data_IF_606811189369
#
_entry.id   IF_606811189369
#
_cell.length_a   1.000
_cell.length_b   1.000
_cell.length_c   1.000
_cell.angle_alpha   90.00
_cell.angle_beta   90.00
_cell.angle_gamma   90.00
#
_symmetry.space_group_name_H-M   'P 1'
#
loop_
_entity.id
_entity.type
_entity.pdbx_description
1 polymer ?
#
# COMPACT_ATOMS: atom_id res chain seq x y z
N UNK A 1 22.69 18.65 -4.30
CA UNK A 1 21.36 19.83 -3.87
C UNK A 1 21.24 19.86 -2.79
N UNK A 2 20.99 20.64 -2.29
CA UNK A 2 20.55 21.21 -0.43
C UNK A 2 19.09 21.55 -0.41
N UNK A 3 18.69 21.02 0.66
CA UNK A 3 17.24 21.00 1.71
C UNK A 3 17.34 22.55 1.95
N UNK A 4 15.73 22.55 2.14
CA UNK A 4 15.10 24.02 2.80
C UNK A 4 16.16 24.62 3.93
N UNK A 5 16.87 23.66 4.53
CA UNK A 5 18.08 24.33 5.96
C UNK A 5 19.22 24.17 5.19
N UNK A 6 19.78 23.88 4.23
CA UNK A 6 21.26 24.19 3.85
C UNK A 6 21.94 22.44 4.08
N UNK A 7 21.58 21.84 4.18
CA UNK A 7 22.16 20.32 4.35
C UNK A 7 21.63 19.67 2.82
N UNK A 8 23.22 18.82 2.62
CA UNK A 8 23.11 17.95 1.26
C UNK A 8 21.98 17.07 1.44
N UNK A 9 21.28 16.85 0.61
CA UNK A 9 20.19 16.03 0.05
C UNK A 9 20.44 14.24 0.48
N UNK A 10 20.29 13.50 1.26
CA UNK A 10 20.30 11.93 1.21
C UNK A 10 20.00 11.73 -0.23
N UNK A 11 20.30 10.59 -1.01
CA UNK A 11 19.60 10.37 -2.02
C UNK A 11 18.51 9.58 -2.06
N UNK A 12 18.05 8.51 -0.89
CA UNK A 12 16.94 8.00 -0.22
C UNK A 12 16.51 8.21 1.25
N UNK A 13 15.49 8.39 1.41
CA UNK A 13 14.49 8.29 2.23
C UNK A 13 13.86 7.04 2.74
N UNK A 14 13.79 6.38 3.50
CA UNK A 14 13.21 5.23 3.59
C UNK A 14 12.30 5.28 4.96
N UNK A 15 10.84 5.09 4.53
CA UNK A 15 9.55 5.10 5.47
C UNK A 15 9.45 4.33 5.57
N UNK A 16 9.29 3.95 7.10
CA UNK A 16 8.50 2.42 7.47
C UNK A 16 7.40 3.12 8.54
N UNK A 17 6.19 2.75 8.13
CA UNK A 17 5.14 2.81 8.95
C UNK A 17 4.71 1.50 9.58
N UNK A 18 4.68 1.07 11.39
CA UNK A 18 4.30 0.15 11.93
C UNK A 18 3.40 0.50 12.69
N UNK A 19 3.10 -0.83 13.31
CA UNK A 19 1.44 -0.94 14.18
C UNK A 19 1.64 -2.34 14.76
N UNK A 20 2.01 -2.89 16.02
CA UNK A 20 1.66 -4.10 16.49
C UNK A 20 2.56 -5.13 16.01
N UNK A 21 3.70 -4.62 15.03
CA UNK A 21 4.42 -5.73 14.22
C UNK A 21 5.60 -5.55 14.62
N UNK A 22 6.29 -5.63 15.94
CA UNK A 22 7.18 -5.83 16.34
C UNK A 22 8.70 -7.04 15.72
N UNK A 23 8.31 -7.85 15.30
CA UNK A 23 9.17 -9.04 15.04
C UNK A 23 9.15 -8.90 13.70
N UNK A 24 8.74 -8.95 12.74
CA UNK A 24 8.55 -8.32 11.31
C UNK A 24 9.25 -7.34 10.83
N UNK A 25 9.01 -5.72 11.82
CA UNK A 25 9.79 -4.55 11.59
C UNK A 25 10.99 -4.89 12.30
N UNK A 26 11.69 -5.78 13.20
CA UNK A 26 12.93 -6.03 13.36
C UNK A 26 13.85 -6.88 12.08
N UNK A 27 13.16 -7.72 11.46
CA UNK A 27 13.43 -8.21 10.35
C UNK A 27 13.49 -7.11 9.35
N UNK A 28 12.94 -6.30 8.87
CA UNK A 28 12.94 -5.72 7.99
C UNK A 28 14.41 -4.63 8.05
N UNK A 29 14.15 -4.10 9.24
CA UNK A 29 15.54 -3.24 10.00
C UNK A 29 16.66 -3.96 9.39
N UNK A 30 16.99 -4.80 10.03
CA UNK A 30 17.85 -5.96 9.45
C UNK A 30 18.59 -6.14 8.17
N UNK A 31 17.80 -5.87 7.45
CA UNK A 31 17.54 -6.42 6.25
C UNK A 31 18.14 -4.83 5.57
N UNK A 32 17.80 -3.67 5.98
CA UNK A 32 17.92 -2.56 5.69
C UNK A 32 19.23 -2.30 5.98
N UNK A 33 20.01 -3.05 7.71
CA UNK A 33 21.18 -2.52 7.87
C UNK A 33 22.03 -3.46 7.03
N UNK A 34 21.86 -4.37 6.48
CA UNK A 34 22.68 -5.63 5.51
C UNK A 34 22.46 -5.02 4.63
N UNK A 35 21.63 -4.11 3.53
CA UNK A 35 21.55 -3.96 2.25
C UNK A 35 22.54 -2.51 2.40
N UNK A 36 22.57 -1.67 3.03
CA UNK A 36 23.17 -0.51 3.42
C UNK A 36 24.38 -0.52 3.87
N UNK A 37 24.69 -1.26 5.01
CA UNK A 37 26.16 -1.54 5.24
C UNK A 37 27.00 -1.96 5.16
N UNK A 38 26.63 -3.62 3.56
CA UNK A 38 27.46 -4.44 3.09
C UNK A 38 28.36 -3.72 1.92
N UNK A 39 27.79 -2.59 1.48
CA UNK A 39 28.34 -1.53 0.32
C UNK A 39 29.58 -0.25 0.96
N UNK A 40 30.31 -1.25 0.27
CA UNK A 40 31.85 0.03 -0.20
C UNK A 40 32.09 0.44 -1.12
N UNK A 41 32.58 1.52 -1.76
CA UNK A 41 32.99 1.95 -2.69
C UNK A 41 31.77 3.08 -3.29
N UNK A 42 32.53 3.40 -4.72
CA UNK A 42 31.84 4.76 -5.41
C UNK A 42 30.83 3.89 -6.10
N UNK A 43 29.40 4.56 -5.89
CA UNK A 43 27.94 3.97 -5.79
C UNK A 43 27.11 3.65 -4.52
N UNK A 44 27.42 3.84 -3.69
CA UNK A 44 26.85 3.91 -2.72
C UNK A 44 25.56 4.78 -2.38
N UNK A 45 24.52 5.01 -2.40
CA UNK A 45 23.41 5.89 -2.20
C UNK A 45 23.30 6.21 -0.39
N UNK A 46 23.78 7.78 0.11
CA UNK A 46 23.45 7.94 1.25
C UNK A 46 21.72 7.72 1.37
N UNK A 47 21.49 7.20 2.59
CA UNK A 47 20.63 6.85 2.61
C UNK A 47 20.30 7.30 4.24
N UNK A 48 18.75 7.74 4.75
CA UNK A 48 18.16 7.80 6.00
C UNK A 48 17.02 6.45 6.23
N UNK A 49 16.58 6.11 7.25
CA UNK A 49 15.42 5.41 7.41
C UNK A 49 14.60 6.47 9.06
N UNK A 50 13.40 6.64 8.69
CA UNK A 50 12.59 7.13 9.25
C UNK A 50 11.12 5.76 9.50
N UNK A 51 11.36 5.47 11.15
CA UNK A 51 9.96 4.44 11.77
C UNK A 51 9.14 5.56 11.96
N UNK A 52 7.85 5.12 11.57
CA UNK A 52 6.76 5.90 12.39
C UNK A 52 6.18 4.90 12.99
N UNK A 53 6.44 4.89 13.80
CA UNK A 53 5.39 3.83 15.28
C UNK A 53 3.82 3.98 15.08
N UNK A 54 2.83 3.60 14.85
CA UNK A 54 1.54 4.29 14.63
C UNK A 54 0.95 3.65 15.94
N UNK A 55 1.26 4.23 16.98
CA UNK A 55 1.06 3.79 18.48
C UNK A 55 0.68 2.32 19.21
N UNK A 56 1.67 0.85 18.82
CA UNK A 56 1.71 0.01 18.92
C UNK A 56 1.75 -0.03 20.68
N UNK A 57 1.13 -1.39 20.74
CA UNK A 57 1.60 -1.86 22.42
C UNK A 57 2.51 -3.20 22.41
N UNK A 58 3.26 -3.49 21.48
CA UNK A 58 3.87 -4.66 21.25
C UNK A 58 5.43 -4.98 22.16
N UNK A 59 5.89 -3.70 22.50
CA UNK A 59 7.52 -3.16 22.82
C UNK A 59 8.04 -3.12 21.28
N UNK A 60 7.35 -2.65 20.62
CA UNK A 60 8.39 -2.44 19.05
C UNK A 60 8.70 -1.12 19.37
N UNK A 61 8.64 0.12 19.83
CA UNK A 61 9.28 1.37 20.18
C UNK A 61 10.66 0.85 20.99
N UNK A 62 10.40 -0.23 22.33
CA UNK A 62 11.51 -0.17 22.66
C UNK A 62 12.62 -0.84 22.20
N UNK A 63 12.10 -1.54 21.64
CA UNK A 63 12.98 -2.58 20.22
C UNK A 63 13.75 -1.83 19.38
N UNK A 64 13.03 -1.07 19.07
CA UNK A 64 13.66 -0.06 17.73
C UNK A 64 15.03 0.57 18.40
N UNK A 65 14.95 1.63 19.46
CA UNK A 65 15.54 2.44 20.19
C UNK A 65 16.92 1.68 20.73
N UNK A 66 16.63 0.49 21.01
CA UNK A 66 17.49 -0.37 21.54
C UNK A 66 18.53 -1.09 20.75
N UNK A 67 18.70 -1.16 19.83
CA UNK A 67 18.80 -2.57 19.02
C UNK A 67 19.10 -1.49 17.10
N UNK A 68 18.63 -0.88 16.47
CA UNK A 68 18.63 0.64 15.99
C UNK A 68 18.55 1.68 15.92
N UNK A 69 19.70 2.03 16.85
CA UNK A 69 19.97 3.81 17.01
C UNK A 69 20.14 4.86 15.85
N UNK A 70 20.79 4.48 14.77
CA UNK A 70 20.34 4.76 13.61
C UNK A 70 19.27 5.46 13.31
N UNK A 71 18.25 4.74 13.46
CA UNK A 71 16.77 5.11 13.05
C UNK A 71 16.11 6.09 13.78
N UNK A 72 15.90 7.10 12.69
CA UNK A 72 14.51 8.31 13.04
C UNK A 72 13.42 7.73 13.67
N UNK A 73 13.15 7.20 14.89
CA UNK A 73 12.23 7.09 15.64
C UNK A 73 11.06 8.19 15.93
N UNK A 74 9.54 7.93 15.12
CA UNK A 74 8.59 8.50 15.38
C UNK A 74 7.66 7.46 16.36
N UNK A 75 7.55 8.14 17.05
CA UNK A 75 6.27 7.36 18.75
C UNK A 75 5.12 8.47 18.49
N UNK A 76 3.86 7.74 17.66
CA UNK A 76 2.65 8.52 17.36
C UNK A 76 1.78 8.08 18.62
N UNK A 77 0.78 8.88 19.54
CA UNK A 77 0.16 8.45 20.73
C UNK A 77 -0.91 7.54 20.28
N UNK A 78 -1.09 7.12 18.83
CA UNK A 78 -2.56 6.68 18.14
C UNK A 78 -2.11 6.16 16.73
N UNK A 79 -2.80 5.04 16.26
CA UNK A 79 -2.88 4.62 14.97
C UNK A 79 -3.19 5.64 13.90
N UNK A 80 -2.72 6.83 13.04
CA UNK A 80 -3.73 7.55 12.33
C UNK A 80 -4.13 6.97 11.27
N UNK A 81 -3.71 5.47 10.66
CA UNK A 81 -3.95 4.90 9.59
C UNK A 81 -2.83 4.86 8.55
N UNK A 82 -2.48 4.57 7.67
CA UNK A 82 -1.73 3.89 6.70
C UNK A 82 -0.84 5.56 5.90
N UNK A 83 -1.94 6.00 5.77
CA UNK A 83 -1.52 7.51 4.51
C UNK A 83 -1.12 8.20 6.02
N UNK A 84 -1.73 8.73 6.90
CA UNK A 84 -1.17 9.35 7.39
C UNK A 84 0.37 9.29 8.18
N UNK A 85 0.16 8.13 8.60
CA UNK A 85 1.56 7.71 8.91
C UNK A 85 2.68 7.69 8.08
N UNK A 86 2.39 7.47 6.73
CA UNK A 86 3.39 7.69 5.73
C UNK A 86 3.85 9.45 5.56
N UNK A 87 2.96 9.82 5.84
CA UNK A 87 2.64 11.09 5.69
C UNK A 87 3.53 12.03 6.67
N UNK A 88 3.52 11.66 7.89
CA UNK A 88 4.68 12.09 8.71
C UNK A 88 5.53 11.82 8.64
N UNK A 89 6.30 10.51 8.21
CA UNK A 89 7.44 10.31 7.58
C UNK A 89 8.00 11.07 6.67
N UNK A 90 7.11 11.05 5.58
CA UNK A 90 7.60 11.94 4.45
C UNK A 90 7.71 12.95 4.87
N UNK A 91 7.23 13.93 5.62
CA UNK A 91 7.26 15.55 5.88
C UNK A 91 8.40 15.49 7.04
N UNK A 92 9.38 14.39 7.01
CA UNK A 92 10.30 14.33 7.75
C UNK A 92 11.68 13.85 7.32
N UNK A 93 11.24 13.62 6.33
CA UNK A 93 12.29 12.94 5.48
C UNK A 93 12.95 14.10 4.61
N UNK A 94 14.02 14.08 3.93
CA UNK A 94 15.34 14.78 3.33
C UNK A 94 15.96 14.59 2.17
N UNK A 95 15.31 12.99 1.56
CA UNK A 95 16.17 12.45 0.50
C UNK A 95 15.29 13.23 -0.77
N UNK A 96 16.39 13.25 -2.17
CA UNK A 96 15.94 13.49 -3.08
C UNK A 96 14.88 12.19 -3.78
N UNK A 97 14.69 11.13 -3.48
CA UNK A 97 13.72 10.29 -3.41
C UNK A 97 13.56 9.82 -1.96
N UNK A 98 11.98 9.46 -1.92
CA UNK A 98 11.85 8.83 -0.71
C UNK A 98 11.22 6.73 -1.13
N UNK A 99 11.31 6.14 -0.36
CA UNK A 99 10.94 4.43 -0.34
C UNK A 99 9.97 4.72 1.02
N UNK A 100 8.36 4.39 0.20
CA UNK A 100 7.56 3.99 1.54
C UNK A 100 7.92 2.14 1.64
N UNK A 101 8.20 1.69 2.52
CA UNK A 101 8.46 0.70 3.02
C UNK A 101 7.71 -0.06 3.97
N UNK A 102 6.05 -1.04 3.92
CA UNK A 102 5.99 -1.88 4.67
C UNK A 102 7.06 -2.90 5.87
N UNK A 103 6.31 -2.89 6.78
CA UNK A 103 7.19 -3.23 8.13
C UNK A 103 7.38 -4.81 8.09
N UNK A 104 6.67 -5.55 7.16
CA UNK A 104 7.11 -7.04 6.92
C UNK A 104 7.44 -6.95 5.41
N UNK A 105 8.17 -5.99 4.74
CA UNK A 105 9.01 -6.01 3.58
C UNK A 105 10.49 -6.60 4.26
N UNK A 106 10.82 -7.47 3.28
CA UNK A 106 12.47 -7.80 3.95
C UNK A 106 13.26 -6.95 2.26
N UNK A 107 14.14 -5.78 2.05
CA UNK A 107 14.92 -5.60 0.94
C UNK A 107 15.93 -6.90 0.98
N UNK A 108 15.93 -7.23 -0.96
CA UNK A 108 17.40 -7.94 -1.03
C UNK A 108 18.23 -6.68 -1.88
N UNK A 109 19.88 -7.45 -2.24
CA UNK A 109 20.84 -6.41 -2.86
C UNK A 109 20.29 -5.99 -4.21
N UNK A 110 20.86 -4.91 -4.42
CA UNK A 110 20.68 -3.92 -5.51
C UNK A 110 19.24 -3.40 -5.74
N UNK A 111 18.45 -3.87 -4.77
CA UNK A 111 16.80 -3.53 -4.85
C UNK A 111 16.67 -1.44 -4.94
N UNK A 112 17.22 -1.18 -3.88
CA UNK A 112 17.58 0.17 -3.60
C UNK A 112 18.25 0.80 -4.92
N UNK A 113 19.08 0.38 -5.14
CA UNK A 113 20.33 1.18 -6.07
C UNK A 113 19.07 0.97 -7.40
N UNK A 114 18.97 -0.04 -7.98
CA UNK A 114 18.24 -0.38 -9.06
C UNK A 114 16.86 0.61 -9.08
N UNK A 115 16.43 0.61 -7.91
CA UNK A 115 14.95 1.90 -8.34
C UNK A 115 15.39 3.38 -8.12
N UNK A 116 16.38 3.36 -7.35
CA UNK A 116 16.69 4.98 -7.52
C UNK A 116 17.21 5.42 -9.05
N UNK A 117 18.54 4.30 -9.82
CA UNK A 117 18.70 4.62 -10.65
C UNK A 117 18.19 4.73 -11.88
N UNK A 118 16.85 3.99 -11.55
CA UNK A 118 15.80 4.11 -13.13
C UNK A 118 15.24 5.30 -12.54
N UNK A 119 15.04 5.98 -11.66
CA UNK A 119 14.00 7.47 -11.48
C UNK A 119 15.01 8.38 -11.94
N UNK A 120 16.83 8.11 -11.70
CA UNK A 120 17.24 9.55 -12.14
C UNK A 120 17.91 9.34 -14.07
N UNK A 121 17.80 7.74 -14.06
CA UNK A 121 17.97 8.27 -15.54
C UNK A 121 16.33 8.01 -16.47
N UNK A 122 15.36 8.77 -15.47
CA UNK A 122 13.84 8.66 -16.46
C UNK A 122 13.24 9.61 -15.47
N UNK A 123 13.20 10.92 -15.65
CA UNK A 123 12.74 12.02 -15.37
C UNK A 123 11.43 12.27 -15.32
N UNK A 124 10.96 11.65 -16.49
CA UNK A 124 9.20 11.80 -16.39
C UNK A 124 8.34 10.92 -15.43
N UNK A 125 9.29 9.94 -14.66
CA UNK A 125 8.86 8.85 -14.15
C UNK A 125 8.81 8.87 -12.51
N UNK A 126 7.81 9.39 -12.01
CA UNK A 126 7.30 9.77 -10.63
C UNK A 126 7.74 9.26 -9.53
N UNK A 127 7.13 7.49 -9.95
CA UNK A 127 7.44 6.23 -8.83
C UNK A 127 7.59 5.26 -9.98
N UNK A 128 8.16 4.45 -8.91
CA UNK A 128 8.44 3.13 -8.82
C UNK A 128 8.37 2.15 -8.44
N UNK A 129 8.11 0.97 -8.70
CA UNK A 129 7.77 -0.24 -7.53
C UNK A 129 8.18 -1.45 -8.34
N UNK A 130 8.93 -2.07 -7.57
CA UNK A 130 9.96 -3.11 -7.42
C UNK A 130 9.22 -4.45 -7.74
N UNK A 131 9.76 -5.51 -8.17
CA UNK A 131 8.50 -7.08 -8.36
C UNK A 131 8.71 -7.48 -6.44
N UNK A 132 7.57 -7.57 -5.64
CA UNK A 132 7.45 -8.33 -5.02
C UNK A 132 7.54 -9.51 -5.12
N UNK A 133 8.04 -10.35 -3.86
CA UNK A 133 8.42 -11.98 -3.87
C UNK A 133 7.48 -12.05 -2.72
N UNK A 134 6.90 -13.73 -2.28
CA UNK A 134 6.48 -14.14 -1.48
C UNK A 134 7.60 -14.48 -0.62
N UNK A 135 7.91 -14.91 0.60
CA UNK A 135 8.75 -15.47 1.19
C UNK A 135 9.34 -17.07 0.89
N UNK A 136 8.81 -17.86 -0.20
CA UNK A 136 9.15 -19.08 -1.07
C UNK A 136 10.14 -18.52 -2.21
N UNK A 137 10.32 -17.38 -2.96
CA UNK A 137 10.43 -15.93 -4.00
C UNK A 137 9.83 -16.19 -4.99
N UNK A 138 8.34 -17.06 -4.93
CA UNK A 138 7.76 -16.82 -5.76
C UNK A 138 6.77 -15.50 -6.38
N UNK A 139 6.70 -14.97 -7.52
CA UNK A 139 6.15 -14.27 -7.63
C UNK A 139 5.00 -13.54 -7.00
N UNK A 140 4.81 -12.28 -6.03
CA UNK A 140 3.56 -11.71 -5.37
C UNK A 140 3.24 -10.69 -6.53
N UNK A 141 1.71 -10.37 -6.65
CA UNK A 141 1.18 -9.03 -7.32
C UNK A 141 1.61 -8.11 -6.56
N UNK A 142 2.20 -7.12 -7.61
CA UNK A 142 2.57 -5.64 -6.90
C UNK A 142 1.78 -4.65 -7.90
N UNK A 143 1.29 -5.00 -9.19
CA UNK A 143 0.72 -4.03 -9.84
C UNK A 143 -0.77 -3.55 -10.01
N UNK A 144 -1.09 -2.82 -9.38
CA UNK A 144 -2.82 -2.56 -9.97
C UNK A 144 -3.35 -1.56 -11.11
N UNK A 145 -4.49 -1.36 -11.31
CA UNK A 145 -5.09 -0.92 -12.50
C UNK A 145 -6.41 0.33 -11.88
N UNK A 146 -6.47 1.34 -11.74
CA UNK A 146 -7.66 1.91 -11.61
C UNK A 146 -8.72 1.74 -11.22
N UNK A 147 -9.35 1.53 -10.01
CA UNK A 147 -10.49 1.04 -10.28
C UNK A 147 -11.54 1.85 -11.51
N UNK A 148 -12.55 1.27 -12.01
CA UNK A 148 -13.02 1.32 -13.07
C UNK A 148 -14.36 0.88 -13.05
N UNK A 149 -15.63 0.84 -13.79
CA UNK A 149 -16.82 0.16 -14.30
C UNK A 149 -16.39 -1.10 -14.75
N UNK A 150 -15.64 -0.97 -16.14
CA UNK A 150 -14.88 -2.44 -16.52
C UNK A 150 -14.52 -3.31 -15.93
N UNK A 151 -13.53 -2.96 -14.79
CA UNK A 151 -13.05 -3.93 -14.20
C UNK A 151 -14.08 -4.29 -13.02
N UNK A 152 -14.74 -3.69 -12.61
CA UNK A 152 -15.72 -3.93 -12.02
C UNK A 152 -16.77 -5.09 -12.49
N UNK A 153 -17.13 -5.06 -13.72
CA UNK A 153 -18.37 -6.36 -14.45
C UNK A 153 -17.38 -7.21 -15.00
N UNK A 154 -15.90 -6.90 -16.21
CA UNK A 154 -15.49 -8.08 -16.69
C UNK A 154 -14.35 -8.88 -15.75
N UNK A 155 -14.52 -9.85 -15.85
CA UNK A 155 -13.74 -10.90 -15.13
C UNK A 155 -12.26 -10.42 -15.38
N UNK A 156 -10.91 -9.90 -14.00
CA UNK A 156 -9.86 -9.65 -14.72
C UNK A 156 -8.82 -10.38 -15.84
N UNK A 157 -9.10 -12.09 -15.90
CA UNK A 157 -8.44 -12.59 -17.04
C UNK A 157 -8.90 -12.92 -18.01
N UNK A 158 -10.26 -11.61 -18.05
CA UNK A 158 -10.72 -11.75 -19.97
C UNK A 158 -9.94 -9.98 -19.81
N UNK A 159 -9.93 -9.19 -19.47
CA UNK A 159 -9.09 -7.94 -19.73
C UNK A 159 -8.01 -8.03 -19.64
N UNK A 160 -6.85 -8.65 -19.15
CA UNK A 160 -5.56 -9.00 -19.35
C UNK A 160 -5.30 -10.05 -21.16
N UNK A 161 -6.43 -10.65 -21.25
CA UNK A 161 -6.38 -11.16 -22.66
C UNK A 161 -6.63 -10.51 -24.09
N UNK A 162 -7.75 -9.82 -23.42
CA UNK A 162 -8.20 -8.54 -24.52
C UNK A 162 -7.23 -7.37 -24.89
N UNK A 163 -6.92 -7.08 -23.37
CA UNK A 163 -6.10 -5.59 -23.53
C UNK A 163 -4.75 -5.64 -22.26
N UNK A 164 -3.80 -6.29 -22.87
CA UNK A 164 -2.66 -6.60 -22.10
C UNK A 164 -1.95 -5.43 -21.95
N UNK A 165 -1.61 -4.30 -22.72
CA UNK A 165 -1.47 -2.94 -22.37
C UNK A 165 -2.01 -1.89 -21.73
N UNK A 166 -3.37 -2.16 -21.28
CA UNK A 166 -4.03 -1.35 -19.97
C UNK A 166 -4.12 -2.11 -18.88
N UNK A 167 -3.93 -3.45 -19.32
CA UNK A 167 -4.24 -4.32 -18.14
C UNK A 167 -2.96 -6.01 -18.08
N UNK A 168 -1.80 -4.82 -17.71
CA UNK A 168 -0.81 -6.10 -17.69
C UNK A 168 -1.36 -7.26 -16.84
N UNK A 169 -0.51 -8.48 -17.15
CA UNK A 169 -0.60 -9.30 -16.32
C UNK A 169 -0.21 -9.13 -14.97
N UNK A 170 -1.13 -9.68 -13.85
CA UNK A 170 -0.29 -9.75 -12.54
C UNK A 170 -0.09 -10.98 -11.71
N UNK A 171 -0.28 -12.08 -12.72
CA UNK A 171 0.32 -13.21 -12.62
C UNK A 171 1.34 -13.92 -13.03
N UNK A 172 1.95 -13.24 -14.32
CA UNK A 172 3.35 -13.59 -14.82
C UNK A 172 3.86 -12.96 -14.93
N UNK A 173 5.66 -12.94 -14.53
CA UNK A 173 6.43 -11.88 -14.52
C UNK A 173 6.45 -10.58 -15.83
N UNK A 174 6.80 -9.92 -15.40
CA UNK A 174 7.45 -9.06 -16.96
C UNK A 174 9.36 -9.10 -16.48
N UNK A 175 10.10 -9.23 -17.70
CA UNK A 175 11.02 -9.32 -18.06
C UNK A 175 11.69 -7.61 -18.10
N UNK A 176 10.74 -7.04 -18.93
CA UNK A 176 11.30 -5.54 -19.10
C UNK A 176 10.39 -4.15 -17.90
N UNK A 177 11.00 -3.24 -17.56
CA UNK A 177 10.24 -1.88 -17.04
C UNK A 177 8.72 -2.05 -18.13
N UNK A 178 7.51 -2.09 -17.11
CA UNK A 178 6.27 -1.57 -17.88
C UNK A 178 5.57 -0.07 -17.14
N UNK A 179 4.97 0.57 -17.79
CA UNK A 179 4.22 1.51 -17.30
C UNK A 179 3.03 0.69 -16.68
N UNK A 180 2.42 1.07 -15.51
CA UNK A 180 1.53 0.51 -14.84
C UNK A 180 0.51 1.91 -13.97
N UNK A 181 -0.67 1.87 -13.39
CA UNK A 181 -1.49 2.42 -13.41
C UNK A 181 -0.98 2.96 -11.60
N UNK A 182 -0.72 1.92 -11.28
CA UNK A 182 -0.27 2.24 -9.76
C UNK A 182 0.47 0.89 -9.54
N UNK A 183 1.25 0.98 -8.50
CA UNK A 183 2.22 -0.44 -7.79
C UNK A 183 1.84 -0.22 -6.05
N UNK A 184 1.68 -1.26 -5.41
CA UNK A 184 1.27 -2.02 -4.51
C UNK A 184 2.32 -0.99 -3.30
N UNK A 185 1.66 0.05 -2.43
CA UNK A 185 2.36 0.47 -1.26
C UNK A 185 3.35 -0.22 -0.09
N UNK A 186 3.29 -1.50 -0.46
CA UNK A 186 4.29 -2.15 0.29
C UNK A 186 5.61 -2.01 0.38
N UNK A 187 6.11 -1.27 -1.46
CA UNK A 187 7.31 -1.05 -1.47
C UNK A 187 7.10 0.06 -3.08
N UNK A 188 7.48 1.10 -2.60
CA UNK A 188 7.14 2.65 -3.52
C UNK A 188 8.30 3.54 -3.41
N UNK A 189 8.87 3.67 -4.19
CA UNK A 189 9.54 4.42 -4.38
C UNK A 189 9.24 6.04 -5.22
N UNK A 190 9.25 7.51 -4.81
CA UNK A 190 8.55 8.38 -5.28
C UNK A 190 10.01 9.54 -5.27
N UNK A 191 9.58 9.91 -6.41
CA UNK A 191 10.10 11.56 -6.69
C UNK A 191 10.03 12.45 -5.35
N UNK A 192 11.23 13.44 -5.33
CA UNK A 192 11.10 14.47 -4.33
C UNK A 192 10.24 15.32 -4.88
N UNK A 193 10.30 15.91 -6.55
CA UNK A 193 9.65 16.92 -7.06
C UNK A 193 7.86 16.15 -7.27
N UNK A 194 7.65 14.92 -7.10
CA UNK A 194 6.40 14.54 -7.10
C UNK A 194 5.36 14.82 -5.55
N UNK A 195 6.67 14.87 -4.81
CA UNK A 195 6.19 15.32 -3.42
C UNK A 195 5.89 16.96 -3.29
N UNK A 196 6.34 17.44 -3.76
CA UNK A 196 6.11 18.90 -4.12
C UNK A 196 5.38 19.64 -5.03
N UNK A 197 5.30 18.79 -5.90
CA UNK A 197 3.95 18.98 -7.27
C UNK A 197 2.83 18.86 -6.78
N UNK A 198 3.01 17.57 -6.67
CA UNK A 198 1.07 16.72 -6.56
C UNK A 198 0.78 16.53 -5.18
N UNK A 199 1.56 16.53 -3.84
CA UNK A 199 1.76 16.77 -2.65
C UNK A 199 1.84 15.21 -1.91
N UNK A 200 1.86 14.92 -0.86
CA UNK A 200 1.50 13.71 -0.10
C UNK A 200 0.56 13.04 -0.43
N UNK A 201 0.18 11.89 0.36
CA UNK A 201 -0.23 10.60 -0.30
C UNK A 201 -2.16 11.52 0.52
N UNK A 202 -2.73 10.97 0.12
CA UNK A 202 -4.05 11.22 0.21
C UNK A 202 -4.58 10.76 1.70
N UNK A 203 -5.00 11.18 2.59
CA UNK A 203 -5.28 11.18 3.81
C UNK A 203 -6.79 10.87 4.41
N UNK A 204 -7.47 11.07 3.59
CA UNK A 204 -8.89 10.88 3.37
C UNK A 204 -9.40 9.48 3.59
N UNK A 205 -7.87 8.21 3.00
CA UNK A 205 -8.31 7.03 3.40
C UNK A 205 -7.64 6.11 4.39
N UNK A 206 -8.29 5.55 5.18
CA UNK A 206 -7.82 4.83 6.56
C UNK A 206 -6.70 3.81 6.05
N UNK A 207 -7.26 2.91 5.12
CA UNK A 207 -6.59 1.56 4.50
C UNK A 207 -7.47 1.20 3.40
N UNK A 208 -6.76 1.06 2.61
CA UNK A 208 -6.58 0.99 0.86
C UNK A 208 -7.04 1.76 -0.22
N UNK A 209 -6.36 2.11 -1.20
CA UNK A 209 -6.45 2.90 -2.47
C UNK A 209 -6.14 4.20 -2.21
N UNK A 210 -5.26 4.64 -0.87
CA UNK A 210 -4.62 5.45 -0.75
C UNK A 210 -3.28 5.72 -1.80
N UNK A 211 -2.92 4.49 -2.19
CA UNK A 211 -1.52 4.55 -3.02
C UNK A 211 -1.83 4.55 -4.20
N UNK A 212 -2.91 4.20 -4.67
CA UNK A 212 -3.83 4.06 -6.19
C UNK A 212 -4.72 5.42 -6.09
N UNK A 213 -4.84 5.82 -5.52
CA UNK A 213 -5.12 7.19 -5.62
C UNK A 213 -4.33 8.19 -5.71
N UNK A 214 -3.14 8.22 -5.10
CA UNK A 214 -1.56 8.70 -5.25
C UNK A 214 -1.05 8.57 -6.59
N UNK A 215 -1.11 7.54 -6.85
CA UNK A 215 -0.79 7.01 -8.62
C UNK A 215 -1.06 7.98 -9.53
N UNK A 216 -3.37 8.03 -8.90
CA UNK A 216 -3.82 8.88 -10.07
C UNK A 216 -3.59 9.98 -10.15
N UNK A 217 -3.11 10.22 -8.73
CA UNK A 217 -2.86 12.31 -9.12
C UNK A 217 -1.55 11.71 -9.93
N UNK A 218 -0.56 11.74 -9.44
CA UNK A 218 0.68 11.27 -10.05
C UNK A 218 0.66 11.48 -11.43
N UNK A 219 -0.35 10.24 -12.32
CA UNK A 219 -0.57 10.04 -13.61
C UNK A 219 -1.29 11.27 -14.06
N UNK A 220 -2.24 11.79 -13.34
CA UNK A 220 -2.62 13.54 -13.94
C UNK A 220 -1.73 14.05 -13.75
N UNK A 221 -0.86 14.72 -13.19
CA UNK A 221 -0.16 15.77 -13.11
C UNK A 221 1.26 15.36 -13.80
N UNK A 222 1.33 14.37 -15.04
CA UNK A 222 2.08 13.78 -16.15
C UNK A 222 3.11 12.72 -15.97
N UNK A 223 3.32 12.63 -14.59
CA UNK A 223 4.48 11.44 -14.51
C UNK A 223 4.07 10.47 -14.41
N UNK A 224 5.11 9.63 -15.23
CA UNK A 224 4.81 7.98 -15.05
C UNK A 224 4.48 7.17 -13.93
N UNK A 225 3.93 6.12 -13.69
CA UNK A 225 4.58 5.34 -12.28
C UNK A 225 4.69 3.54 -13.31
N UNK A 226 5.94 3.27 -12.85
CA UNK A 226 6.53 2.22 -13.49
C UNK A 226 7.06 1.03 -12.52
N UNK A 227 6.42 -0.62 -13.35
CA UNK A 227 7.06 -1.28 -12.60
C UNK A 227 8.56 -1.53 -12.66
N UNK A 228 9.53 -1.72 -11.80
CA UNK A 228 10.63 -2.63 -12.53
C UNK A 228 10.72 -3.44 -12.02
N UNK A 229 10.87 -5.07 -12.87
CA UNK A 229 10.77 -6.31 -12.45
C UNK A 229 12.14 -6.97 -11.86
N UNK A 230 13.22 -6.33 -12.82
CA UNK A 230 14.72 -6.25 -11.82
C UNK A 230 15.17 -6.13 -10.44
N UNK A 231 14.44 -5.08 -9.85
CA UNK A 231 14.37 -5.08 -8.74
C UNK A 231 13.30 -5.62 -7.58
N UNK A 232 14.31 -6.31 -6.80
CA UNK A 232 13.30 -6.91 -6.57
C UNK A 232 13.53 -7.10 -4.35
N UNK A 233 12.15 -7.52 -4.13
CA UNK A 233 12.16 -7.23 -2.64
C UNK A 233 10.99 -8.10 -1.60
N UNK A 234 11.11 -8.97 -0.82
CA UNK A 234 10.54 -10.17 0.05
C UNK A 234 9.27 -9.19 1.03
N UNK A 235 8.29 -9.47 0.82
CA UNK A 235 6.94 -8.98 1.12
C UNK A 235 6.25 -10.47 2.11
N UNK A 236 6.56 -10.52 2.88
CA UNK A 236 5.87 -10.98 4.44
C UNK A 236 4.27 -10.94 4.55
N UNK A 237 3.15 -10.92 3.56
CA UNK A 237 1.84 -10.72 3.27
C UNK A 237 1.25 -11.39 4.52
N UNK A 238 0.60 -10.34 4.84
CA UNK A 238 -0.53 -10.63 5.94
C UNK A 238 -0.49 -10.72 7.33
N UNK A 239 1.02 -10.18 8.03
CA UNK A 239 1.48 -10.61 9.17
C UNK A 239 0.53 -9.67 9.81
N UNK A 240 -0.44 -8.35 9.65
CA UNK A 240 -1.32 -7.55 10.22
C UNK A 240 -2.74 -7.33 10.45
N UNK A 241 -3.55 -7.60 9.37
CA UNK A 241 -4.68 -7.57 9.16
C UNK A 241 -5.68 -8.29 8.60
N UNK A 242 -5.23 -9.35 7.99
CA UNK A 242 -6.04 -10.57 7.16
C UNK A 242 -6.80 -11.20 8.25
N UNK A 243 -6.07 -11.97 9.34
CA UNK A 243 -6.51 -13.22 10.33
C UNK A 243 -7.57 -12.52 11.25
N UNK A 244 -7.35 -11.81 11.76
CA UNK A 244 -8.61 -11.05 12.48
C UNK A 244 -9.64 -10.23 12.28
N UNK A 245 -10.63 -9.58 11.70
CA UNK A 245 -11.18 -8.85 11.25
C UNK A 245 -11.79 -8.75 9.73
N UNK A 246 -12.25 -10.27 9.25
CA UNK A 246 -12.85 -9.80 7.63
C UNK A 246 -13.59 -8.97 7.30
N UNK A 247 -14.56 -9.10 7.83
CA UNK A 247 -16.07 -8.36 7.76
C UNK A 247 -15.29 -6.48 7.55
N UNK A 248 -15.00 -6.53 8.86
CA UNK A 248 -14.31 -4.68 9.10
C UNK A 248 -13.26 -4.39 7.85
N UNK A 249 -12.30 -5.49 6.88
CA UNK A 249 -11.60 -5.12 5.79
C UNK A 249 -12.17 -5.09 4.56
N UNK A 250 -13.11 -5.92 4.81
CA UNK A 250 -14.04 -5.88 3.49
C UNK A 250 -14.86 -4.45 3.17
N UNK A 251 -15.61 -4.01 4.34
CA UNK A 251 -16.47 -3.06 4.76
C UNK A 251 -15.51 -1.73 4.45
N UNK A 252 -14.11 -1.72 5.00
CA UNK A 252 -13.24 -0.63 4.33
C UNK A 252 -12.76 -0.35 3.22
N UNK A 253 -12.54 -1.84 2.86
CA UNK A 253 -11.94 -1.70 0.93
C UNK A 253 -13.42 -1.02 0.44
N UNK A 254 -14.51 -1.23 0.36
CA UNK A 254 -15.61 -0.87 -0.01
C UNK A 254 -15.60 0.46 0.02
N UNK A 255 -15.79 1.13 1.19
CA UNK A 255 -15.53 2.70 1.83
C UNK A 255 -14.58 3.03 0.41
N UNK A 256 -13.18 2.97 0.63
CA UNK A 256 -12.13 3.50 0.00
C UNK A 256 -12.33 3.07 -1.45
N UNK A 257 -13.29 2.25 -2.21
CA UNK A 257 -13.26 2.08 -3.55
C UNK A 257 -14.30 3.14 -3.64
N UNK A 258 -15.52 3.37 -2.91
CA UNK A 258 -16.57 4.24 -3.38
C UNK A 258 -15.99 5.88 -2.90
N UNK A 259 -15.46 6.19 -2.16
CA UNK A 259 -14.27 7.20 -2.03
C UNK A 259 -13.69 7.67 -3.41
N UNK A 260 -12.67 6.88 -3.61
CA UNK A 260 -11.90 6.77 -5.38
C UNK A 260 -12.75 7.28 -6.54
N UNK A 261 -13.81 6.48 -6.24
CA UNK A 261 -15.22 7.13 -7.79
C UNK A 261 -15.85 8.14 -7.04
N UNK A 262 -15.89 8.43 -5.88
CA UNK A 262 -16.55 9.91 -5.49
C UNK A 262 -15.45 11.04 -6.06
N UNK A 263 -14.30 10.69 -5.68
CA UNK A 263 -13.00 11.71 -5.68
C UNK A 263 -12.90 11.74 -7.52
N UNK A 264 -12.63 10.46 -8.45
CA UNK A 264 -12.01 10.62 -9.48
C UNK A 264 -12.95 10.19 -10.48
N UNK A 265 -14.07 9.92 -10.49
CA UNK A 265 -15.18 9.99 -12.01
C UNK A 265 -16.37 10.90 -11.32
N UNK A 266 -17.29 10.59 -12.22
CA UNK A 266 -18.37 11.18 -12.27
C UNK A 266 -19.11 10.44 -11.24
N UNK A 267 -20.62 11.17 -10.43
CA UNK A 267 -21.24 10.97 -9.52
C UNK A 267 -22.45 9.99 -10.42
N UNK A 268 -22.56 9.56 -11.20
CA UNK A 268 -23.48 8.55 -12.54
C UNK A 268 -22.54 7.44 -11.96
N UNK A 269 -20.89 7.53 -12.68
CA UNK A 269 -20.17 6.35 -12.35
C UNK A 269 -20.25 5.61 -10.63
N UNK A 270 -20.39 6.72 -9.93
CA UNK A 270 -20.40 5.94 -8.27
C UNK A 270 -21.46 5.04 -8.59
N UNK A 271 -22.98 5.55 -8.20
CA UNK A 271 -24.28 4.99 -8.23
C UNK A 271 -24.14 4.16 -8.95
N UNK A 272 -23.70 3.62 -10.21
CA UNK A 272 -23.90 2.42 -11.06
C UNK A 272 -22.82 1.43 -10.11
N UNK A 273 -21.57 1.86 -10.18
CA UNK A 273 -20.88 1.35 -8.94
C UNK A 273 -21.43 0.42 -7.68
N UNK A 274 -21.93 1.59 -6.86
CA UNK A 274 -22.92 0.66 -5.65
C UNK A 274 -24.11 -0.05 -6.37
N UNK A 275 -24.76 -0.02 -6.82
CA UNK A 275 -25.98 -1.24 -7.48
C UNK A 275 -24.81 -1.94 -7.75
N UNK A 276 -24.20 -2.28 -8.97
CA UNK A 276 -23.32 -3.37 -9.05
C UNK A 276 -23.07 -4.46 -8.09
N UNK A 277 -22.33 -3.52 -6.93
CA UNK A 277 -22.14 -4.44 -5.85
C UNK A 277 -22.64 -4.54 -4.67
N UNK A 278 -23.83 -3.95 -4.65
CA UNK A 278 -25.29 -4.04 -4.03
C UNK A 278 -25.78 -5.87 -4.24
N UNK A 279 -26.16 -5.98 -5.98
CA UNK A 279 -26.94 -6.71 -6.92
C UNK A 279 -25.64 -8.36 -6.63
N UNK A 280 -24.10 -7.96 -7.03
CA UNK A 280 -23.52 -8.57 -6.31
C UNK A 280 -23.65 -9.44 -5.13
N UNK A 281 -23.33 -8.80 -3.92
CA UNK A 281 -23.75 -9.20 -2.32
C UNK A 281 -24.88 -10.14 -2.28
N UNK A 282 -25.78 -9.13 -2.70
CA UNK A 282 -27.47 -9.94 -3.11
C UNK A 282 -27.03 -11.13 -3.27
N UNK A 283 -26.86 -11.47 -4.62
CA UNK A 283 -26.59 -12.87 -5.07
C UNK A 283 -25.83 -13.97 -4.74
N UNK A 284 -24.68 -13.32 -3.91
CA UNK A 284 -23.91 -14.31 -3.10
C UNK A 284 -24.29 -14.16 -1.95
N UNK A 285 -25.16 -13.64 -1.15
CA UNK A 285 -26.08 -13.56 -0.18
C UNK A 285 -26.95 -15.25 -0.42
N UNK A 286 -27.82 -14.87 -1.85
CA UNK A 286 -28.80 -16.19 -2.23
C UNK A 286 -27.75 -17.13 -2.03
N UNK A 287 -26.80 -17.60 -3.21
CA UNK A 287 -26.23 -18.70 -3.86
C UNK A 287 -25.37 -18.85 -2.38
N UNK A 288 -24.72 -18.21 -1.71
CA UNK A 288 -23.98 -18.83 -0.46
C UNK A 288 -24.66 -19.59 0.34
N UNK A 289 -25.74 -19.25 0.81
CA UNK A 289 -27.37 -19.94 1.77
C UNK A 289 -26.97 -21.55 1.07
N UNK A 290 -27.13 -21.59 -0.07
CA UNK A 290 -27.33 -23.33 -0.10
C UNK A 290 -26.04 -24.14 0.34
N UNK A 291 -24.70 -23.44 0.65
CA UNK A 291 -23.62 -24.12 0.70
C UNK A 291 -23.51 -23.43 2.09
N UNK A 292 -23.88 -22.86 3.11
CA UNK A 292 -23.27 -22.47 3.91
C UNK A 292 -23.56 -23.23 5.07
N UNK A 293 -23.81 -24.51 4.82
CA UNK A 293 -24.07 -25.04 6.00
C UNK A 293 -23.45 -26.30 5.65
N UNK A 294 -22.41 -26.36 4.60
CA UNK A 294 -21.53 -27.42 4.36
C UNK A 294 -20.46 -27.40 5.36
N UNK A 295 -19.86 -26.58 5.45
CA UNK A 295 -18.76 -26.13 6.17
C UNK A 295 -18.76 -24.91 7.19
N UNK A 296 -18.10 -24.82 9.05
CA UNK A 296 -17.79 -23.72 9.15
C UNK A 296 -17.26 -22.61 8.54
N UNK A 297 -16.36 -22.74 8.01
CA UNK A 297 -16.01 -21.88 7.12
C UNK A 297 -17.09 -21.09 5.87
N UNK A 298 -17.25 -21.85 5.33
CA UNK A 298 -18.69 -21.21 4.10
C UNK A 298 -19.48 -20.64 4.86
N UNK A 299 -20.08 -21.10 5.92
CA UNK A 299 -20.83 -20.11 7.36
C UNK A 299 -20.49 -19.01 7.65
N UNK A 300 -18.77 -18.79 8.13
CA UNK A 300 -18.58 -17.60 8.38
C UNK A 300 -18.57 -16.46 7.16
N UNK A 301 -18.03 -16.94 6.04
CA UNK A 301 -18.18 -16.24 4.89
C UNK A 301 -19.82 -15.76 3.79
N UNK A 302 -20.47 -16.40 4.51
CA UNK A 302 -21.87 -15.89 4.06
C UNK A 302 -22.40 -15.36 5.48
N UNK A 303 -21.97 -15.07 6.78
CA UNK A 303 -22.52 -13.91 7.49
C UNK A 303 -21.53 -12.97 7.17
N UNK A 304 -20.59 -13.00 6.92
CA UNK A 304 -19.63 -11.42 6.15
C UNK A 304 -20.41 -11.32 5.14
N UNK A 305 -21.00 -11.42 4.18
CA UNK A 305 -21.38 -11.28 2.93
C UNK A 305 -22.64 -10.44 3.26
N UNK A 306 -23.64 -11.32 4.09
CA UNK A 306 -24.85 -10.68 4.39
C UNK A 306 -24.51 -9.32 5.55
N UNK A 307 -23.64 -9.44 6.03
CA UNK A 307 -23.31 -8.13 7.33
C UNK A 307 -22.76 -6.93 5.93
N UNK A 308 -22.27 -7.02 5.24
CA UNK A 308 -21.67 -6.50 4.43
C UNK A 308 -23.03 -5.60 3.73
N UNK A 309 -23.97 -6.81 3.12
CA UNK A 309 -24.97 -6.19 2.20
C UNK A 309 -26.12 -5.47 2.91
N UNK A 310 -26.30 -5.86 4.45
CA UNK A 310 -26.89 -4.83 5.54
C UNK A 310 -26.54 -3.76 5.45
N UNK A 311 -24.89 -3.58 5.66
CA UNK A 311 -24.13 -2.47 5.57
C UNK A 311 -24.20 -1.20 4.28
N UNK A 312 -24.54 -1.97 3.21
CA UNK A 312 -24.77 -1.05 2.00
C UNK A 312 -26.39 -0.39 2.12
N UNK A 313 -27.43 -1.63 2.34
CA UNK A 313 -28.76 -1.30 2.36
C UNK A 313 -29.19 -0.09 3.87
N UNK A 314 -28.37 -0.28 4.90
CA UNK A 314 -28.63 0.84 6.22
C UNK A 314 -27.95 1.97 5.89
N UNK A 315 -27.31 2.18 4.46
CA UNK A 315 -26.78 3.67 4.25
C UNK A 315 -25.25 3.94 4.42
N UNK A 316 -24.52 2.79 5.15
CA UNK A 316 -23.20 2.74 5.12
C UNK A 316 -22.23 2.97 6.21
N UNK A 317 -22.96 3.04 7.60
CA UNK A 317 -22.66 3.39 8.88
C UNK A 317 -20.70 3.35 8.83
N UNK A 318 -20.59 4.55 9.69
CA UNK A 318 -18.96 4.81 9.72
C UNK A 318 -18.34 3.64 11.03
N UNK A 319 -19.33 3.40 11.58
CA UNK A 319 -18.31 2.33 12.88
C UNK A 319 -18.14 0.77 12.18
N UNK A 320 -18.53 0.29 11.47
CA UNK A 320 -18.42 -0.89 10.53
C UNK A 320 -17.55 -1.14 10.09
N UNK A 321 -16.60 -0.26 9.43
CA UNK A 321 -14.61 -0.50 8.86
C UNK A 321 -13.93 -0.28 9.99
N UNK A 322 -12.61 -0.51 9.62
CA UNK A 322 -11.25 -0.94 10.15
C UNK A 322 -11.62 0.87 11.18
N UNK A 323 -11.58 1.74 10.91
CA UNK A 323 -11.35 3.30 10.76
C UNK A 323 -12.84 3.36 12.44
N UNK A 324 -13.94 2.66 12.30
CA UNK A 324 -15.04 3.08 13.10
C UNK A 324 -14.68 2.06 15.01
N UNK A 325 -13.80 1.16 14.31
CA UNK A 325 -13.90 -0.01 15.46
C UNK A 325 -12.56 0.89 16.53
N UNK A 326 -12.30 1.62 16.09
CA UNK A 326 -11.33 2.45 16.96
C UNK A 326 -11.86 3.48 17.93
N UNK A 327 -12.71 3.93 17.13
CA UNK A 327 -13.74 5.17 18.01
C UNK A 327 -13.95 4.26 19.50
N UNK A 328 -14.89 2.87 18.82
CA UNK A 328 -15.60 2.04 20.42
C UNK A 328 -14.06 1.69 21.57
N UNK A 329 -13.32 1.42 20.87
CA UNK A 329 -12.15 0.98 22.01
C UNK A 329 -11.95 2.26 23.12
N UNK A 330 -11.84 3.70 22.62
CA UNK A 330 -11.37 4.60 23.36
C UNK A 330 -12.67 5.05 24.01
N UNK A 331 -14.38 4.36 24.27
CA UNK A 331 -15.44 4.46 24.93
C UNK A 331 -15.77 3.49 25.98
N UNK A 332 -14.83 2.32 26.11
CA UNK A 332 -15.25 1.58 26.32
C UNK A 332 -13.47 1.63 27.87
#
# INVERSE_FOLDING_TARGET
MLNSRGIPLKDLSIVIVTWNAREVLLDALSSIERVVLARTGSGKIETETIVVDNGSEDGSVEAVRSRFPWVDLIDLPENLGFARGNNVGLNRSDGRHALLLNSDTLLLPDALESCVRFLDDNPSVGVVGPQLLNPDRSKQNCIHNFPSLISEIIPRGVLEKLFPKSFPSKRYPHEEPIEVDAVLGACLFVRREVLEEVGLMPEDYFFFLEETDWCFQIKKAGYKVVHVPTAQVVHIFGASTKKKMPTATRVEYHRSLYRFFRKNRNRFSWLILQTIRCLKLALYVVLGLFRAFLTKDLWGRWQADVRILSWHLIGQPAGWGLSGQRRNRKSS
#
